data_IF_440826562472
#
_entry.id   IF_440826562472
#
_cell.length_a   1.000
_cell.length_b   1.000
_cell.length_c   1.000
_cell.angle_alpha   90.00
_cell.angle_beta   90.00
_cell.angle_gamma   90.00
#
_symmetry.space_group_name_H-M   'P 1'
#
loop_
_entity.id
_entity.type
_entity.pdbx_description
1 polymer ?
#
# COMPACT_ATOMS: atom_id res chain seq x y z
N UNK A 1 -49.41 14.61 -56.15
CA UNK A 1 -49.08 14.89 -55.40
C UNK A 1 -47.70 14.82 -54.78
N UNK A 2 -47.08 15.35 -54.03
CA UNK A 2 -45.88 15.33 -53.48
C UNK A 2 -45.35 15.06 -52.64
N UNK A 3 -45.12 13.91 -52.18
CA UNK A 3 -44.80 13.83 -50.75
C UNK A 3 -43.42 14.32 -49.94
N UNK A 4 -43.66 15.27 -49.17
CA UNK A 4 -42.53 15.76 -48.23
C UNK A 4 -41.97 14.87 -47.08
N UNK A 5 -40.63 14.62 -47.73
CA UNK A 5 -39.35 13.90 -46.62
C UNK A 5 -39.28 14.73 -45.16
N UNK A 6 -39.71 14.71 -44.55
CA UNK A 6 -39.37 14.74 -43.19
C UNK A 6 -37.56 15.29 -42.96
N UNK A 7 -36.63 16.00 -43.11
CA UNK A 7 -35.39 15.37 -42.80
C UNK A 7 -35.55 15.55 -41.12
N UNK A 8 -35.56 15.10 -40.31
CA UNK A 8 -34.83 15.32 -38.31
C UNK A 8 -33.08 15.46 -38.64
N UNK A 9 -33.16 16.37 -38.22
CA UNK A 9 -31.91 17.33 -37.89
C UNK A 9 -31.75 16.81 -36.35
N UNK A 10 -31.22 15.66 -36.54
CA UNK A 10 -30.50 15.16 -35.34
C UNK A 10 -29.39 15.88 -34.96
N UNK A 11 -28.93 16.77 -33.76
CA UNK A 11 -27.86 17.15 -33.54
C UNK A 11 -27.73 16.16 -32.36
N UNK A 12 -27.18 14.97 -32.82
CA UNK A 12 -26.08 14.08 -32.07
C UNK A 12 -25.18 14.70 -31.41
N UNK A 13 -25.09 15.57 -30.78
CA UNK A 13 -23.82 16.06 -29.46
C UNK A 13 -22.75 14.80 -29.76
N UNK A 14 -21.36 15.11 -30.70
CA UNK A 14 -20.27 14.04 -30.66
C UNK A 14 -20.06 13.67 -29.27
N UNK A 15 -20.76 12.85 -28.35
CA UNK A 15 -19.92 12.29 -27.05
C UNK A 15 -18.80 11.59 -27.47
N UNK A 16 -17.36 12.79 -26.85
CA UNK A 16 -16.34 12.10 -26.57
C UNK A 16 -16.23 10.74 -25.57
N UNK A 17 -16.38 10.12 -25.82
CA UNK A 17 -16.29 9.22 -24.26
C UNK A 17 -14.98 8.38 -24.77
N UNK A 18 -14.24 8.35 -24.04
CA UNK A 18 -12.86 7.65 -23.85
C UNK A 18 -12.78 6.45 -23.54
N UNK A 19 -13.26 5.34 -24.47
CA UNK A 19 -13.75 3.87 -23.81
C UNK A 19 -12.01 3.52 -22.95
N UNK A 20 -12.15 3.19 -22.02
CA UNK A 20 -11.51 2.39 -21.12
C UNK A 20 -10.93 1.30 -21.88
N UNK A 21 -9.90 0.85 -22.63
CA UNK A 21 -9.24 -0.30 -22.94
C UNK A 21 -9.99 -2.09 -21.92
N UNK A 22 -10.50 -2.94 -22.26
CA UNK A 22 -11.10 -4.02 -21.85
C UNK A 22 -9.62 -4.79 -21.44
N UNK A 23 -9.39 -4.57 -19.85
CA UNK A 23 -8.27 -5.61 -19.66
C UNK A 23 -8.69 -7.02 -19.11
N UNK A 24 -9.88 -7.24 -18.81
CA UNK A 24 -10.64 -8.65 -18.32
C UNK A 24 -9.14 -9.52 -19.20
N UNK A 25 -9.22 -9.87 -20.24
CA UNK A 25 -8.39 -10.70 -20.56
C UNK A 25 -6.89 -10.94 -20.61
N UNK A 26 -6.57 -10.25 -19.76
CA UNK A 26 -5.15 -9.87 -19.15
C UNK A 26 -3.90 -9.29 -20.31
N UNK A 27 -3.12 -10.52 -20.88
CA UNK A 27 -2.05 -10.10 -21.84
C UNK A 27 -2.51 -10.14 -23.13
N UNK A 28 -3.19 -11.06 -23.69
CA UNK A 28 -3.79 -11.70 -24.82
C UNK A 28 -4.14 -10.52 -26.31
N UNK A 29 -4.93 -9.95 -25.77
CA UNK A 29 -5.43 -8.67 -26.65
C UNK A 29 -4.97 -7.48 -26.88
N UNK A 30 -4.93 -6.88 -24.99
CA UNK A 30 -4.57 -5.68 -24.52
C UNK A 30 -3.26 -5.08 -24.86
N UNK A 31 -2.25 -6.18 -24.96
CA UNK A 31 -0.52 -6.28 -24.79
C UNK A 31 -0.02 -5.53 -26.12
N UNK A 32 -0.14 -4.56 -26.36
CA UNK A 32 0.40 -3.68 -28.04
C UNK A 32 2.03 -3.62 -27.39
N UNK A 33 2.38 -3.40 -26.60
CA UNK A 33 3.99 -3.11 -25.92
C UNK A 33 4.79 -4.20 -25.48
N UNK A 34 3.67 -6.00 -25.97
CA UNK A 34 4.86 -6.95 -25.53
C UNK A 34 5.46 -7.38 -23.73
N UNK A 35 4.38 -6.73 -23.07
CA UNK A 35 4.97 -6.43 -21.52
C UNK A 35 4.64 -8.15 -20.81
N UNK A 36 3.74 -8.90 -21.32
CA UNK A 36 3.87 -10.29 -20.74
C UNK A 36 5.10 -11.26 -20.34
N UNK A 37 6.25 -10.56 -20.93
CA UNK A 37 7.48 -11.15 -20.72
C UNK A 37 8.08 -10.22 -19.13
N UNK A 38 7.61 -9.48 -19.02
CA UNK A 38 7.53 -8.35 -17.54
C UNK A 38 7.31 -9.30 -16.71
N UNK A 39 5.53 -9.45 -16.75
CA UNK A 39 4.75 -10.10 -16.06
C UNK A 39 5.31 -11.68 -15.76
N UNK A 40 5.88 -12.51 -17.05
CA UNK A 40 6.52 -13.75 -16.39
C UNK A 40 7.58 -13.77 -15.48
N UNK A 41 8.63 -12.20 -15.55
CA UNK A 41 9.71 -12.60 -15.02
C UNK A 41 9.93 -12.05 -13.43
N UNK A 42 8.70 -10.99 -13.05
CA UNK A 42 7.75 -11.03 -11.42
C UNK A 42 7.56 -11.96 -11.49
N UNK A 43 6.26 -12.63 -11.75
CA UNK A 43 6.00 -14.57 -10.84
C UNK A 43 6.89 -15.23 -11.07
N UNK A 44 7.64 -15.46 -11.71
CA UNK A 44 8.88 -16.64 -11.48
C UNK A 44 9.36 -16.03 -10.23
N UNK A 45 9.91 -14.39 -9.94
CA UNK A 45 10.30 -14.04 -8.71
C UNK A 45 9.70 -14.28 -7.48
N UNK A 46 8.32 -14.32 -7.51
CA UNK A 46 8.01 -14.70 -6.59
C UNK A 46 7.89 -15.95 -6.53
N UNK A 47 7.43 -16.98 -7.49
CA UNK A 47 7.36 -18.39 -7.45
C UNK A 47 8.69 -18.42 -6.63
N UNK A 48 10.01 -18.29 -7.06
CA UNK A 48 10.96 -18.87 -6.45
C UNK A 48 11.79 -18.06 -5.23
N UNK A 49 11.07 -17.08 -4.87
CA UNK A 49 11.22 -16.62 -3.53
C UNK A 49 11.26 -17.43 -2.55
N UNK A 50 12.50 -17.81 -1.30
CA UNK A 50 11.85 -18.25 -0.36
C UNK A 50 10.94 -17.44 0.28
N UNK A 51 10.03 -18.14 1.35
CA UNK A 51 9.02 -17.93 2.15
C UNK A 51 9.14 -16.21 3.09
N UNK A 52 9.92 -15.80 2.56
CA UNK A 52 10.20 -14.20 3.26
C UNK A 52 9.29 -13.40 2.02
N UNK A 53 8.59 -12.12 2.67
CA UNK A 53 8.02 -11.01 2.44
C UNK A 53 9.09 -9.94 1.40
N UNK A 54 8.45 -9.73 0.08
CA UNK A 54 9.14 -9.22 -0.78
C UNK A 54 8.31 -8.13 -1.30
N UNK A 55 9.22 -6.60 -1.53
CA UNK A 55 8.87 -5.84 -2.02
C UNK A 55 9.51 -5.43 -3.25
N UNK A 56 8.43 -5.39 -4.19
CA UNK A 56 9.17 -4.89 -5.72
C UNK A 56 8.47 -3.16 -6.01
N UNK A 57 9.33 -2.56 -6.85
CA UNK A 57 8.92 -1.57 -7.35
C UNK A 57 8.63 -1.76 -8.68
N UNK A 58 7.78 -1.26 -9.50
CA UNK A 58 7.28 -0.69 -10.64
C UNK A 58 7.43 0.56 -10.90
N UNK A 59 8.49 1.30 -11.14
CA UNK A 59 8.81 2.85 -11.93
C UNK A 59 8.89 2.70 -13.46
N UNK A 60 8.11 4.23 -13.51
CA UNK A 60 7.63 4.86 -14.67
C UNK A 60 7.27 6.27 -14.70
N UNK A 61 7.54 7.29 -15.53
CA UNK A 61 6.79 8.48 -15.79
C UNK A 61 5.04 7.83 -16.14
N UNK A 62 4.95 8.93 -15.82
CA UNK A 62 3.33 9.32 -15.70
C UNK A 62 2.68 9.09 -17.23
N UNK A 63 1.87 8.63 -17.58
CA UNK A 63 1.07 8.18 -18.98
C UNK A 63 2.08 7.17 -19.67
N UNK A 64 3.12 5.99 -19.25
CA UNK A 64 3.56 5.19 -19.68
C UNK A 64 2.66 3.97 -19.78
N UNK A 65 1.40 3.86 -18.89
CA UNK A 65 0.66 2.64 -18.51
C UNK A 65 1.01 1.54 -17.83
N UNK A 66 1.66 2.24 -16.39
CA UNK A 66 1.61 1.22 -14.99
C UNK A 66 0.42 0.86 -14.76
N UNK A 67 -0.89 2.05 -14.36
CA UNK A 67 -1.66 1.12 -14.28
C UNK A 67 -2.75 -0.11 -15.46
N UNK A 68 -2.16 0.39 -16.60
CA UNK A 68 -2.80 -0.45 -17.43
C UNK A 68 -1.93 -2.19 -17.20
N UNK A 69 -0.24 -1.70 -16.80
CA UNK A 69 -0.43 -2.76 -16.80
C UNK A 69 -0.40 -3.93 -15.79
N UNK A 70 -0.27 -3.53 -14.64
CA UNK A 70 -0.66 -4.08 -13.46
C UNK A 70 -1.94 -4.35 -13.05
N UNK A 71 -2.97 -3.55 -13.71
CA UNK A 71 -4.54 -4.53 -14.16
C UNK A 71 -4.17 -5.33 -14.89
N UNK A 72 -4.10 -5.80 -16.19
CA UNK A 72 -3.66 -6.67 -16.73
C UNK A 72 -2.84 -7.98 -16.08
N UNK A 73 -1.95 -7.22 -15.10
CA UNK A 73 -1.21 -8.61 -14.65
C UNK A 73 -1.93 -8.88 -13.53
N UNK A 74 -2.70 -8.27 -13.27
CA UNK A 74 -4.13 -8.94 -11.78
C UNK A 74 -5.18 -9.79 -12.52
N UNK A 75 -5.39 -9.46 -13.95
CA UNK A 75 -6.70 -10.60 -14.96
C UNK A 75 -6.02 -11.69 -14.89
N UNK A 76 -4.40 -11.76 -15.81
CA UNK A 76 -4.35 -12.86 -16.24
C UNK A 76 -3.86 -13.72 -14.60
N UNK A 77 -3.56 -13.06 -13.49
CA UNK A 77 -3.15 -14.06 -12.33
C UNK A 77 -4.63 -14.82 -12.30
N UNK A 78 -6.06 -14.10 -11.66
CA UNK A 78 -7.38 -14.64 -11.94
C UNK A 78 -7.82 -15.47 -13.01
N UNK A 79 -7.08 -15.38 -14.07
CA UNK A 79 -7.64 -16.41 -15.47
C UNK A 79 -7.61 -17.48 -15.43
N UNK A 80 -5.86 -18.10 -15.11
CA UNK A 80 -4.86 -19.13 -14.60
C UNK A 80 -4.61 -19.44 -13.57
N UNK A 81 -5.84 -20.54 -12.67
CA UNK A 81 -4.89 -21.04 -11.02
C UNK A 81 -3.62 -21.60 -10.89
N UNK A 82 -2.93 -21.39 -12.28
CA UNK A 82 -1.04 -22.34 -12.25
C UNK A 82 -0.33 -21.53 -11.77
N UNK A 83 -0.45 -20.01 -11.43
CA UNK A 83 0.53 -19.33 -10.63
C UNK A 83 0.84 -19.35 -9.43
N UNK A 84 -0.14 -20.10 -8.78
CA UNK A 84 -0.46 -20.11 -7.14
C UNK A 84 0.31 -18.84 -6.32
N UNK A 85 -0.35 -17.96 -7.06
CA UNK A 85 -0.17 -16.39 -6.31
C UNK A 85 -1.84 -15.83 -6.70
N UNK A 86 -2.53 -15.18 -5.46
CA UNK A 86 -3.42 -14.74 -5.13
C UNK A 86 -3.40 -13.12 -5.36
N UNK A 87 -4.08 -12.29 -6.70
CA UNK A 87 -3.48 -11.00 -6.80
C UNK A 87 -4.49 -10.04 -6.20
N UNK A 88 -4.18 -8.93 -5.32
CA UNK A 88 -4.97 -8.25 -4.64
C UNK A 88 -4.49 -6.97 -5.02
N UNK A 89 -5.71 -5.66 -5.99
CA UNK A 89 -5.32 -4.30 -6.00
C UNK A 89 -5.56 -3.69 -5.11
N UNK A 90 -5.03 -2.49 -4.79
CA UNK A 90 -5.13 -1.35 -3.84
C UNK A 90 -4.40 -0.11 -4.47
N UNK A 91 -5.61 1.11 -4.92
CA UNK A 91 -5.48 2.31 -4.91
C UNK A 91 -4.83 3.21 -4.16
N UNK A 92 -3.63 3.58 -3.88
CA UNK A 92 -3.19 4.14 -2.68
C UNK A 92 -3.63 6.25 -2.75
N UNK A 93 -4.02 6.19 -3.77
CA UNK A 93 -4.19 8.14 -4.13
C UNK A 93 -6.17 7.64 -3.53
N UNK A 94 -6.68 6.46 -4.18
CA UNK A 94 -8.08 6.57 -3.50
C UNK A 94 -8.51 6.09 -2.36
N UNK A 95 -7.34 5.74 -1.33
CA UNK A 95 -7.64 5.57 -0.45
C UNK A 95 -6.54 6.42 0.85
N UNK A 96 -6.35 7.73 0.32
CA UNK A 96 -5.24 8.96 0.74
C UNK A 96 -6.19 9.47 1.79
N UNK A 97 -7.35 9.40 1.47
CA UNK A 97 -8.25 10.35 2.40
C UNK A 97 -8.50 9.44 3.97
N UNK A 98 -8.09 8.26 4.43
CA UNK A 98 -8.37 8.05 5.22
C UNK A 98 -6.89 8.06 6.11
N UNK A 99 -7.21 8.49 7.60
CA UNK A 99 -5.93 8.84 8.45
C UNK A 99 -4.78 7.90 8.94
N UNK A 100 -5.22 6.53 8.48
CA UNK A 100 -4.00 5.42 9.07
C UNK A 100 -3.82 4.63 7.66
N UNK A 101 -2.82 4.42 6.82
CA UNK A 101 -2.89 3.07 5.92
C UNK A 101 -3.21 2.03 6.48
N UNK A 102 -2.85 1.40 7.77
CA UNK A 102 -3.04 0.46 8.30
C UNK A 102 -4.39 -0.67 8.43
N UNK A 103 -5.28 0.31 8.97
CA UNK A 103 -6.87 -0.05 8.76
C UNK A 103 -7.08 0.11 7.22
N UNK A 104 -6.39 0.70 6.05
CA UNK A 104 -7.21 0.45 4.80
C UNK A 104 -6.53 -0.62 4.05
N UNK A 105 -5.66 -1.09 4.38
CA UNK A 105 -4.74 -2.08 4.10
C UNK A 105 -5.02 -3.54 4.63
N UNK A 106 -5.50 -3.37 5.98
CA UNK A 106 -5.32 -4.35 7.11
C UNK A 106 -7.17 -5.28 6.43
N UNK A 107 -8.00 -3.55 5.91
CA UNK A 107 -9.55 -3.89 5.92
C UNK A 107 -9.39 -4.86 4.58
N UNK A 108 -8.44 -4.72 3.33
CA UNK A 108 -8.62 -4.98 2.19
C UNK A 108 -7.62 -7.03 1.80
N UNK A 109 -7.26 -7.09 3.06
CA UNK A 109 -6.87 -8.73 3.43
C UNK A 109 -8.03 -9.01 4.04
N UNK A 110 -8.51 -8.58 4.97
CA UNK A 110 -9.91 -8.91 6.02
C UNK A 110 -10.57 -9.51 4.27
N UNK A 111 -10.80 -8.75 3.82
CA UNK A 111 -12.04 -9.05 2.98
C UNK A 111 -11.74 -10.19 1.99
N UNK A 112 -10.43 -10.01 1.43
CA UNK A 112 -10.09 -10.80 0.51
C UNK A 112 -9.96 -12.28 1.24
N UNK A 113 -9.56 -12.40 2.11
CA UNK A 113 -9.37 -13.86 3.26
C UNK A 113 -11.05 -14.54 3.47
N UNK A 114 -12.06 -13.58 3.85
CA UNK A 114 -13.32 -13.48 3.97
C UNK A 114 -13.98 -14.09 2.80
N UNK A 115 -14.01 -14.01 2.08
CA UNK A 115 -14.27 -14.40 0.37
C UNK A 115 -13.98 -15.66 -0.17
N UNK A 116 -12.80 -16.20 0.53
CA UNK A 116 -12.54 -17.74 0.94
C UNK A 116 -12.89 -18.97 1.42
N UNK A 117 -14.54 -18.99 1.53
CA UNK A 117 -15.00 -20.19 2.44
C UNK A 117 -15.07 -20.15 3.61
N UNK A 118 -15.60 -21.40 3.93
CA UNK A 118 -15.64 -21.74 5.83
C UNK A 118 -14.13 -21.46 6.53
N UNK A 119 -12.79 -21.82 5.44
CA UNK A 119 -11.54 -21.88 6.54
C UNK A 119 -11.09 -20.45 6.03
N UNK A 120 -12.01 -19.23 5.15
CA UNK A 120 -11.16 -17.91 5.38
C UNK A 120 -11.81 -17.65 6.70
N UNK A 121 -12.63 -17.79 6.64
CA UNK A 121 -13.75 -16.83 8.14
C UNK A 121 -12.86 -17.33 9.08
N UNK A 122 -12.59 -17.90 9.69
CA UNK A 122 -11.68 -18.14 10.87
C UNK A 122 -10.75 -17.27 11.10
N UNK A 123 -9.79 -17.63 9.75
CA UNK A 123 -8.90 -16.42 9.83
C UNK A 123 -9.14 -15.15 9.54
N UNK A 124 -10.11 -15.00 9.12
CA UNK A 124 -10.49 -13.47 8.80
C UNK A 124 -10.82 -12.81 9.87
N UNK A 125 -11.63 -13.75 10.85
CA UNK A 125 -12.24 -13.46 12.38
C UNK A 125 -10.41 -12.93 13.48
N UNK A 126 -9.52 -13.97 13.09
CA UNK A 126 -8.25 -13.78 13.77
C UNK A 126 -7.66 -12.45 13.51
N UNK A 127 -7.79 -12.03 11.92
CA UNK A 127 -7.22 -10.50 11.47
C UNK A 127 -7.70 -9.67 12.03
N UNK A 128 -9.34 -10.04 11.66
CA UNK A 128 -10.08 -8.88 12.53
C UNK A 128 -9.62 -8.26 14.14
N UNK A 129 -9.49 -9.59 15.11
CA UNK A 129 -9.00 -9.33 16.07
C UNK A 129 -7.73 -8.56 16.04
N UNK A 130 -6.68 -8.99 15.43
CA UNK A 130 -5.52 -8.38 15.13
C UNK A 130 -5.28 -6.54 14.76
N UNK A 131 -6.40 -6.63 13.32
CA UNK A 131 -6.65 -5.10 13.50
C UNK A 131 -7.38 -3.90 14.54
N UNK A 132 -8.30 -4.60 15.39
CA UNK A 132 -8.76 -4.31 16.44
C UNK A 132 -7.47 -3.70 16.94
N UNK A 133 -7.20 -4.61 17.55
CA UNK A 133 -5.91 -4.41 19.13
C UNK A 133 -4.92 -3.61 18.24
N UNK A 134 -4.41 -3.57 17.32
CA UNK A 134 -3.35 -2.84 16.86
C UNK A 134 -3.81 -1.59 16.27
N UNK A 135 -5.16 -1.33 15.55
CA UNK A 135 -5.20 -0.23 15.38
C UNK A 135 -6.00 0.92 16.97
N UNK A 136 -6.29 -0.03 18.16
CA UNK A 136 -6.72 1.11 19.11
C UNK A 136 -5.49 1.29 19.59
N UNK A 137 -4.36 0.28 19.80
CA UNK A 137 -3.07 0.97 20.09
C UNK A 137 -2.25 2.40 19.32
N UNK A 138 -2.71 2.08 18.00
CA UNK A 138 -2.28 3.21 16.90
C UNK A 138 -2.88 4.62 17.13
N UNK A 139 -4.38 4.46 17.22
CA UNK A 139 -5.17 5.61 17.49
C UNK A 139 -4.35 6.38 18.65
N UNK A 140 -4.72 5.58 19.89
CA UNK A 140 -4.79 5.98 21.57
C UNK A 140 -3.94 6.31 21.53
N UNK A 141 -2.66 5.86 20.94
CA UNK A 141 -1.43 6.50 21.08
C UNK A 141 -0.83 7.81 20.24
N UNK A 142 -1.54 8.14 18.92
CA UNK A 142 -1.55 9.36 18.66
C UNK A 142 -2.36 10.22 19.18
N UNK A 143 -3.34 10.01 20.01
CA UNK A 143 -4.17 11.19 20.91
C UNK A 143 -3.78 10.87 22.11
N UNK A 144 -2.98 10.41 22.20
CA UNK A 144 -2.20 10.17 23.48
C UNK A 144 -1.16 11.58 23.85
N UNK A 145 -0.26 11.14 22.64
CA UNK A 145 0.53 12.56 21.94
C UNK A 145 0.57 13.37 22.45
N UNK A 146 -0.70 13.67 21.62
CA UNK A 146 -1.48 15.42 21.68
C UNK A 146 -2.09 15.62 22.81
N UNK A 147 -2.20 14.59 23.41
CA UNK A 147 -3.12 15.27 24.98
C UNK A 147 -2.09 15.43 26.21
N UNK A 148 -0.32 14.99 25.90
CA UNK A 148 0.37 14.91 26.52
C UNK A 148 1.26 16.22 26.11
N UNK A 149 1.29 15.98 25.06
CA UNK A 149 1.89 17.73 24.40
C UNK A 149 0.77 18.83 24.81
N UNK A 150 -0.52 18.93 24.97
CA UNK A 150 -1.08 19.52 25.16
C UNK A 150 -0.86 19.76 26.68
N UNK A 151 -1.08 18.80 27.62
CA UNK A 151 -0.95 18.82 29.10
C UNK A 151 0.35 18.98 29.59
N UNK A 152 1.20 18.77 28.93
CA UNK A 152 2.82 19.34 28.88
C UNK A 152 2.94 21.45 29.05
N UNK A 153 2.31 21.43 28.68
CA UNK A 153 1.84 23.14 28.16
C UNK A 153 1.27 23.56 28.91
N UNK A 154 0.58 22.79 30.00
CA UNK A 154 0.36 23.28 31.38
C UNK A 154 0.86 23.43 32.55
N UNK A 155 2.05 22.52 32.21
CA UNK A 155 2.99 22.80 33.26
C UNK A 155 3.82 23.99 33.06
N UNK A 156 3.16 25.36 32.96
CA UNK A 156 3.85 26.54 32.95
C UNK A 156 5.06 26.45 33.85
N UNK A 157 5.64 27.10 32.67
CA UNK A 157 7.14 27.75 32.78
C UNK A 157 7.39 28.34 34.20
N UNK A 158 6.12 29.14 34.66
CA UNK A 158 6.16 30.42 35.63
C UNK A 158 6.05 29.80 37.27
N UNK A 159 6.28 28.04 37.65
CA UNK A 159 6.40 28.25 39.00
C UNK A 159 7.84 27.22 39.36
N UNK A 160 8.70 27.94 38.41
CA UNK A 160 10.01 26.78 38.41
C UNK A 160 11.08 27.56 39.28
N UNK A 161 11.06 28.45 39.52
CA UNK A 161 12.22 29.78 40.13
C UNK A 161 11.17 29.05 41.84
N UNK A 162 10.80 28.30 42.49
CA UNK A 162 10.45 28.43 44.28
C UNK A 162 10.30 27.12 44.35
N UNK A 163 10.94 25.65 43.48
CA UNK A 163 10.98 24.20 44.38
C UNK A 163 11.94 23.88 43.56
N UNK A 164 13.10 24.37 44.51
CA UNK A 164 14.27 23.88 44.70
C UNK A 164 14.13 23.17 46.59
N UNK A 165 13.83 22.04 46.77
CA UNK A 165 13.87 21.08 47.85
C UNK A 165 12.49 20.32 48.16
N UNK A 166 11.54 19.87 47.79
CA UNK A 166 10.27 19.00 47.51
C UNK A 166 10.46 18.05 46.66
N UNK A 167 11.28 17.33 46.28
CA UNK A 167 10.55 16.16 45.55
C UNK A 167 10.47 14.88 46.53
N UNK A 168 9.51 14.76 47.05
CA UNK A 168 9.17 13.99 47.92
C UNK A 168 9.26 12.75 47.27
N UNK A 169 9.38 11.56 47.85
CA UNK A 169 9.55 10.45 47.88
C UNK A 169 7.57 9.69 46.97
N UNK A 170 6.70 10.51 47.09
CA UNK A 170 5.85 10.27 46.43
C UNK A 170 5.73 10.84 44.64
N UNK A 171 6.53 11.70 44.23
CA UNK A 171 6.28 11.78 43.20
C UNK A 171 7.18 10.92 42.30
N UNK A 172 8.57 10.26 43.13
CA UNK A 172 9.53 9.18 42.51
C UNK A 172 8.45 8.33 42.34
N UNK A 173 7.44 7.63 43.22
CA UNK A 173 6.70 6.89 43.38
C UNK A 173 5.55 6.45 41.85
N UNK A 174 5.02 7.87 41.96
CA UNK A 174 4.35 7.99 40.54
C UNK A 174 5.36 8.50 39.08
N UNK A 175 6.37 8.54 39.25
CA UNK A 175 7.59 8.64 38.02
C UNK A 175 7.93 6.80 37.66
N UNK A 176 7.93 6.25 38.81
CA UNK A 176 8.66 4.81 38.99
C UNK A 176 7.32 4.04 38.10
N UNK A 177 6.10 4.11 38.69
CA UNK A 177 4.77 3.46 38.52
C UNK A 177 4.28 3.57 36.90
N UNK A 178 4.62 5.25 36.49
CA UNK A 178 4.46 5.55 35.30
C UNK A 178 5.27 5.03 34.34
N UNK A 179 6.26 4.79 34.55
CA UNK A 179 7.48 4.27 33.71
C UNK A 179 6.97 2.15 33.64
N UNK A 180 7.22 1.97 34.46
CA UNK A 180 6.44 0.76 34.50
C UNK A 180 5.20 0.63 34.08
N UNK A 181 4.31 0.94 33.84
CA UNK A 181 2.68 1.03 33.21
C UNK A 181 3.35 1.36 31.39
N UNK A 182 4.84 2.55 31.16
CA UNK A 182 4.76 2.71 29.95
C UNK A 182 5.55 1.53 29.37
N UNK A 183 6.20 1.30 29.76
CA UNK A 183 6.59 -0.15 29.58
C UNK A 183 5.73 -1.31 29.34
N UNK A 184 5.40 -1.82 30.24
CA UNK A 184 3.90 -2.68 29.68
C UNK A 184 2.98 -2.80 28.62
N UNK A 185 2.74 -1.18 28.51
CA UNK A 185 1.92 -0.86 27.43
C UNK A 185 3.22 -1.20 25.96
N UNK A 186 4.08 -0.86 26.30
CA UNK A 186 5.27 -1.35 25.21
C UNK A 186 5.40 -2.67 24.53
N UNK A 187 5.59 -3.29 25.56
CA UNK A 187 5.58 -4.97 26.03
C UNK A 187 3.87 -5.59 25.12
N UNK A 188 2.74 -4.72 25.71
CA UNK A 188 1.36 -5.02 25.15
C UNK A 188 1.85 -5.06 23.68
N UNK A 189 1.96 -3.69 22.81
CA UNK A 189 1.52 -3.53 21.92
C UNK A 189 2.87 -4.17 20.58
N UNK A 190 3.76 -4.28 21.17
CA UNK A 190 4.44 -5.77 21.11
C UNK A 190 4.12 -7.03 20.39
N UNK A 191 3.55 -7.32 21.45
CA UNK A 191 2.84 -8.85 21.32
C UNK A 191 1.33 -8.54 20.31
N UNK A 192 0.78 -7.79 20.63
CA UNK A 192 -0.31 -7.79 19.70
C UNK A 192 0.04 -7.06 18.01
N UNK A 193 1.24 -6.73 17.84
CA UNK A 193 1.82 -6.39 16.21
C UNK A 193 1.94 -8.00 16.03
N UNK A 194 2.98 -8.64 17.26
CA UNK A 194 3.41 -10.28 16.86
C UNK A 194 2.04 -11.34 16.65
N UNK A 195 0.87 -11.06 17.17
CA UNK A 195 -0.43 -11.77 17.59
C UNK A 195 -0.95 -11.85 15.95
N UNK A 196 -0.73 -10.28 15.75
CA UNK A 196 -1.45 -9.49 14.25
C UNK A 196 -0.57 -10.61 12.54
N UNK A 197 0.72 -10.45 13.05
CA UNK A 197 2.01 -10.70 11.88
C UNK A 197 1.36 -12.80 11.56
N UNK A 198 1.29 -13.33 12.76
CA UNK A 198 0.95 -14.65 13.00
C UNK A 198 -0.54 -14.82 11.97
N UNK A 199 -1.45 -14.07 12.50
CA UNK A 199 -2.48 -13.86 12.20
C UNK A 199 -2.49 -14.07 10.55
N UNK A 200 -1.78 -12.95 9.67
CA UNK A 200 -1.43 -13.11 8.50
C UNK A 200 -0.71 -14.17 7.80
N UNK A 201 0.40 -14.91 8.89
CA UNK A 201 0.90 -15.81 7.95
C UNK A 201 0.11 -17.22 8.36
N UNK A 202 -1.14 -17.18 8.25
CA UNK A 202 -2.43 -17.93 8.11
C UNK A 202 -3.33 -17.96 7.23
N UNK A 203 -2.96 -16.27 6.13
CA UNK A 203 -3.42 -16.05 4.75
C UNK A 203 -3.57 -17.56 3.79
N UNK A 204 -1.75 -17.73 3.87
CA UNK A 204 -0.79 -18.79 3.17
C UNK A 204 -1.67 -20.01 3.25
N UNK A 205 -2.13 -20.08 4.64
CA UNK A 205 -2.48 -21.83 4.67
C UNK A 205 -3.85 -22.04 4.35
N UNK A 206 -4.65 -20.78 4.00
CA UNK A 206 -6.26 -20.96 3.83
C UNK A 206 -6.33 -20.93 1.93
N UNK A 207 -5.47 -19.93 1.45
CA UNK A 207 -5.23 -20.15 -0.12
C UNK A 207 -4.48 -20.70 -0.68
N UNK A 208 -3.29 -21.29 0.27
CA UNK A 208 -2.32 -22.50 -0.88
C UNK A 208 -1.59 -21.76 -1.72
N UNK A 209 -1.88 -20.22 -1.63
CA UNK A 209 -0.72 -19.47 -2.73
C UNK A 209 -0.27 -18.45 -1.82
N UNK A 210 0.59 -17.67 -1.98
CA UNK A 210 1.31 -16.44 -2.05
C UNK A 210 0.44 -15.29 -2.53
N UNK A 211 0.16 -14.15 -1.57
CA UNK A 211 -0.64 -13.25 -2.20
C UNK A 211 0.02 -12.06 -2.14
N UNK A 212 0.12 -11.28 -3.69
CA UNK A 212 0.56 -9.99 -3.94
C UNK A 212 0.00 -9.00 -4.06
N UNK A 213 0.16 -8.12 -2.74
CA UNK A 213 -0.33 -6.75 -3.00
C UNK A 213 0.10 -5.92 -3.74
N UNK A 214 -1.12 -5.29 -4.94
CA UNK A 214 -0.34 -4.54 -5.92
C UNK A 214 -0.92 -3.15 -5.51
N UNK A 215 -0.15 -2.27 -4.86
CA UNK A 215 -0.11 -0.85 -4.64
C UNK A 215 0.28 -0.14 -5.45
N UNK A 216 -0.79 0.40 -6.01
CA UNK A 216 -0.78 1.71 -7.56
C UNK A 216 -0.79 2.87 -7.16
N UNK A 217 -0.49 3.99 -7.97
CA UNK A 217 -0.83 5.33 -7.73
C UNK A 217 -0.31 6.15 -6.41
N UNK A 218 0.62 5.35 -5.97
CA UNK A 218 1.86 5.97 -4.68
C UNK A 218 2.14 7.03 -4.84
N UNK A 219 2.76 7.79 -5.78
CA UNK A 219 3.37 8.71 -5.95
C UNK A 219 2.52 10.14 -6.45
N UNK A 220 1.20 9.49 -6.57
CA UNK A 220 0.20 10.85 -6.31
C UNK A 220 -0.47 10.98 -4.95
N UNK A 221 -0.64 9.79 -3.85
CA UNK A 221 -0.95 9.54 -2.81
C UNK A 221 -0.28 10.75 -2.17
N UNK A 222 -1.54 11.47 -0.71
CA UNK A 222 -0.83 12.75 0.16
C UNK A 222 0.54 11.77 0.56
N UNK A 223 1.56 13.01 0.55
CA UNK A 223 3.21 12.50 1.02
C UNK A 223 3.62 11.53 2.20
N UNK A 224 2.28 12.10 3.15
CA UNK A 224 2.37 11.62 4.85
C UNK A 224 1.76 10.11 4.63
N UNK A 225 0.83 10.19 4.13
CA UNK A 225 -0.41 8.76 4.05
C UNK A 225 0.73 8.18 3.44
N UNK A 226 1.55 8.57 2.06
CA UNK A 226 2.16 7.38 1.17
C UNK A 226 3.75 6.96 2.42
N UNK A 227 4.26 7.71 2.81
CA UNK A 227 5.13 7.31 3.26
C UNK A 227 5.04 6.66 5.05
N UNK A 228 3.99 6.90 5.62
CA UNK A 228 3.40 5.88 6.65
C UNK A 228 2.89 4.69 5.82
N UNK A 229 2.28 4.72 4.67
CA UNK A 229 2.08 3.22 3.94
C UNK A 229 3.39 2.51 4.30
N UNK A 230 4.50 2.92 3.17
CA UNK A 230 5.60 2.12 3.21
C UNK A 230 6.28 1.75 4.95
N UNK A 231 6.24 2.57 5.83
CA UNK A 231 6.84 2.03 7.06
C UNK A 231 5.43 0.63 7.48
N UNK A 232 4.16 1.03 7.31
CA UNK A 232 3.35 -0.09 7.76
C UNK A 232 4.01 -1.72 7.17
N UNK A 233 3.91 -1.31 5.73
CA UNK A 233 4.48 -2.64 4.91
C UNK A 233 5.71 -3.00 5.48
N UNK A 234 6.25 -2.45 5.97
CA UNK A 234 8.18 -2.93 6.15
C UNK A 234 7.54 -3.54 8.16
N UNK A 235 7.00 -2.41 8.93
CA UNK A 235 6.90 -2.95 10.22
C UNK A 235 5.80 -4.20 10.65
N UNK A 236 4.63 -4.16 9.63
CA UNK A 236 3.26 -4.99 10.41
C UNK A 236 3.19 -5.93 9.06
N UNK A 237 3.40 -5.60 7.70
CA UNK A 237 3.28 -6.67 7.06
C UNK A 237 3.94 -7.54 6.35
N UNK A 238 5.27 -7.00 6.91
CA UNK A 238 6.12 -7.94 6.07
C UNK A 238 6.44 -9.52 6.99
N UNK A 239 5.42 -10.45 6.54
CA UNK A 239 5.60 -11.39 6.61
C UNK A 239 5.61 -12.44 5.81
N UNK A 240 6.26 -13.67 6.19
CA UNK A 240 6.07 -15.41 4.95
C UNK A 240 4.80 -14.59 3.83
N UNK A 241 5.08 -14.98 2.71
CA UNK A 241 3.94 -15.17 1.67
C UNK A 241 3.05 -13.75 1.01
N UNK A 242 3.30 -12.72 1.32
CA UNK A 242 2.84 -11.57 1.36
C UNK A 242 4.12 -10.96 0.77
N UNK A 243 3.93 -10.81 -0.80
CA UNK A 243 4.61 -9.62 -1.98
C UNK A 243 3.87 -8.56 -2.14
N UNK A 244 4.79 -7.56 -2.39
CA UNK A 244 4.34 -5.99 -2.42
C UNK A 244 5.06 -5.71 -3.94
N UNK A 245 3.95 -5.33 -4.93
CA UNK A 245 4.61 -5.00 -6.34
C UNK A 245 4.08 -3.39 -6.10
N UNK A 246 5.08 -2.20 -5.43
CA UNK A 246 4.54 -0.44 -5.56
C UNK A 246 4.90 -0.10 -6.78
N UNK A 247 3.71 0.10 -7.36
CA UNK A 247 3.68 1.21 -8.58
C UNK A 247 3.57 2.68 -8.52
N UNK A 248 4.43 3.02 -9.18
CA UNK A 248 4.99 4.59 -8.81
C UNK A 248 6.03 5.13 -9.72
N UNK A 249 6.14 6.64 -10.05
CA UNK A 249 6.77 7.48 -10.72
C UNK A 249 8.22 8.26 -9.34
N UNK A 250 9.32 7.01 -9.49
CA UNK A 250 10.18 7.13 -8.55
C UNK A 250 10.32 8.58 -8.46
N UNK A 251 11.08 9.38 -9.51
CA UNK A 251 11.45 10.85 -9.40
C UNK A 251 9.92 11.92 -8.86
N UNK A 252 8.98 11.69 -8.92
CA UNK A 252 7.81 12.45 -8.22
C UNK A 252 7.57 11.77 -6.44
N UNK A 253 8.02 10.47 -6.18
CA UNK A 253 8.21 10.34 -5.14
C UNK A 253 8.62 10.22 -4.00
N UNK A 254 10.42 10.30 -4.75
CA UNK A 254 11.85 10.98 -4.04
C UNK A 254 11.51 12.57 -3.29
N UNK A 255 10.61 13.22 -4.31
CA UNK A 255 10.23 14.99 -4.05
C UNK A 255 9.23 14.80 -2.84
N UNK A 256 8.15 13.89 -2.70
CA UNK A 256 7.55 13.18 -1.62
C UNK A 256 8.21 13.07 -0.36
N UNK A 257 8.93 12.24 -0.09
CA UNK A 257 10.15 11.88 0.34
C UNK A 257 10.65 13.20 1.57
N UNK A 258 11.24 14.10 0.14
CA UNK A 258 11.89 15.40 0.64
C UNK A 258 11.38 16.44 1.69
N UNK A 259 9.80 16.21 1.11
CA UNK A 259 8.87 17.11 1.53
C UNK A 259 8.94 17.05 2.99
N UNK A 260 8.51 15.61 3.50
CA UNK A 260 8.77 15.15 4.86
C UNK A 260 9.68 15.13 5.76
N UNK A 261 10.87 15.06 5.67
CA UNK A 261 12.18 14.56 5.78
C UNK A 261 13.49 15.54 5.30
N UNK A 262 13.02 16.43 4.66
CA UNK A 262 14.07 17.82 4.12
C UNK A 262 15.02 16.97 3.19
N UNK A 263 16.10 17.38 3.21
CA UNK A 263 17.25 17.10 1.99
C UNK A 263 18.30 15.85 2.61
N UNK A 264 17.42 14.68 2.63
CA UNK A 264 17.77 13.78 2.58
C UNK A 264 18.28 12.55 1.08
N UNK A 265 18.88 11.73 1.30
CA UNK A 265 19.21 10.89 0.21
C UNK A 265 17.76 10.01 -0.09
N UNK A 266 16.70 10.31 -0.64
CA UNK A 266 15.74 9.49 -0.81
C UNK A 266 15.18 8.05 -1.72
N UNK A 267 17.01 8.17 -2.27
CA UNK A 267 17.06 6.67 -3.03
C UNK A 267 17.52 6.01 -1.95
N UNK A 268 18.79 6.59 -1.02
CA UNK A 268 19.22 5.29 0.29
C UNK A 268 17.71 5.17 0.99
N UNK A 269 16.97 6.19 1.14
CA UNK A 269 15.81 5.78 1.71
C UNK A 269 14.84 4.87 1.49
N UNK A 270 14.42 4.83 0.07
CA UNK A 270 13.78 4.27 -0.53
C UNK A 270 14.43 2.53 -0.53
N UNK A 271 15.70 2.03 -0.86
CA UNK A 271 16.40 1.09 -0.57
C UNK A 271 16.08 0.40 1.07
N UNK A 272 15.33 0.74 1.80
CA UNK A 272 15.16 0.73 2.93
C UNK A 272 14.01 -0.63 2.83
N UNK A 273 12.82 -0.55 2.08
CA UNK A 273 11.92 -0.64 1.68
C UNK A 273 11.63 -1.82 0.68
N UNK A 274 12.20 -1.37 -0.33
CA UNK A 274 12.12 -1.71 -1.70
C UNK A 274 13.51 -2.73 -2.27
N UNK A 275 13.12 -3.92 -2.48
CA UNK A 275 14.17 -5.34 -2.50
C UNK A 275 14.82 -5.48 -4.06
N UNK A 276 13.17 -5.18 -5.22
CA UNK A 276 13.58 -5.46 -6.42
C UNK A 276 12.83 -4.04 -7.46
N UNK A 277 13.67 -3.47 -8.19
CA UNK A 277 13.00 -2.51 -9.26
C UNK A 277 13.14 -2.24 -10.96
N UNK A 278 11.93 -2.45 -11.29
CA UNK A 278 11.30 -3.04 -12.65
C UNK A 278 10.70 -1.72 -12.94
N UNK A 279 10.96 -1.13 -14.40
CA UNK A 279 10.75 -0.82 -15.20
C UNK A 279 9.77 -0.99 -16.61
N UNK A 280 8.88 -0.37 -17.46
CA UNK A 280 7.74 -1.28 -18.44
C UNK A 280 8.88 -1.21 -19.31
N UNK A 281 8.86 -2.24 -20.06
CA UNK A 281 9.39 -2.18 -21.51
C UNK A 281 8.66 -1.09 -22.84
N UNK A 282 9.92 -0.23 -23.15
CA UNK A 282 9.28 0.77 -23.95
C UNK A 282 9.83 0.06 -25.64
N UNK A 283 8.95 0.42 -26.48
CA UNK A 283 9.24 0.18 -27.53
C UNK A 283 9.67 0.96 -28.52
N UNK A 284 10.92 0.30 -28.96
CA UNK A 284 12.19 0.42 -29.44
C UNK A 284 11.69 1.62 -30.93
N UNK A 285 11.40 3.00 -30.61
CA UNK A 285 11.05 3.46 -32.05
C UNK A 285 12.42 3.33 -32.78
N UNK A 286 12.13 1.92 -33.50
CA UNK A 286 12.93 1.61 -35.30
C UNK A 286 12.35 2.86 -36.23
N UNK A 287 12.96 3.64 -36.03
CA UNK A 287 12.75 4.55 -36.62
C UNK A 287 13.25 4.53 -38.21
N UNK A 288 12.35 3.88 -38.46
CA UNK A 288 11.19 3.56 -40.38
C UNK A 288 12.08 5.28 -41.03
N UNK A 289 13.21 5.50 -41.06
CA UNK A 289 13.73 6.13 -42.10
C UNK A 289 13.01 6.08 -43.07
N UNK A 290 11.75 6.69 -43.72
CA UNK A 290 11.17 7.19 -45.12
C UNK A 290 12.29 7.41 -46.13
N UNK A 291 12.66 6.61 -46.48
CA UNK A 291 13.62 7.37 -48.18
C UNK A 291 12.53 7.45 -48.64
N UNK A 292 12.23 9.07 -48.61
CA UNK A 292 11.96 9.43 -49.76
C UNK A 292 12.81 9.66 -51.24
N UNK A 293 12.97 8.41 -52.34
CA UNK A 293 13.44 8.85 -53.40
C UNK A 293 12.47 9.36 -53.89
#
# INVERSE_FOLDING_TARGET
>A
MRGSKNIKTGRDGMKIVIQEPDLSNGFDEADIFNRKKLFHQIVRLIQSSPQKSLVFALDDKWGNGKTTFVKMFQSEIEKEDNYAIDAIYFDAFENDYQSDPFISLSSLLYSHVESKKTKGKKVGDKILSGIKKVGSNLLLNGSKFALTAISGGIISSNKIDGIGEVITDSLKSDVEGFIEDRIKSINNEKKDINDFKESLKEIITVTNNKTLIIIDELDRARPDYALDLLERIKHLFSVDGLVFLLVMNREQFEKSISCRYGNIDSRMYLNKFIHYWFSLPKKNRILQACGFR
#
